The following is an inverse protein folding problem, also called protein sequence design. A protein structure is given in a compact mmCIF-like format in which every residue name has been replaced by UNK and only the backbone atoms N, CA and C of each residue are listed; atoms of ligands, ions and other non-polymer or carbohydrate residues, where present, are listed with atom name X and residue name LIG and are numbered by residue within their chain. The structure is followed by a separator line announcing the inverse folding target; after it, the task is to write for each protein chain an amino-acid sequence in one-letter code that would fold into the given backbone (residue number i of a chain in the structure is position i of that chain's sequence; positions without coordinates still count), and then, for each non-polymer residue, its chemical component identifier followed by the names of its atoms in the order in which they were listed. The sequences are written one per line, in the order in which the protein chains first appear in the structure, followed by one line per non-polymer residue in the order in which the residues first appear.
data_IF_203647987699
#
_entry.id   IF_203647987699
#
_cell.length_a   1.000
_cell.length_b   1.000
_cell.length_c   1.000
_cell.angle_alpha   90.00
_cell.angle_beta   90.00
_cell.angle_gamma   90.00
#
_symmetry.space_group_name_H-M   'P 1'
#
loop_
_entity.id
_entity.type
_entity.pdbx_description
1 polymer ?
#
# COMPACT_ATOMS: atom_id res chain seq x y z
N UNK A 1 -34.40 1.05 44.11
CA UNK A 1 -33.68 2.30 43.09
C UNK A 1 -32.35 1.28 43.16
N UNK A 2 -32.12 0.89 41.76
CA UNK A 2 -32.28 1.52 40.48
C UNK A 2 -30.34 2.79 40.33
N UNK A 3 -29.34 2.31 40.12
CA UNK A 3 -29.06 2.58 38.32
C UNK A 3 -27.62 1.67 38.01
N UNK A 4 -27.59 1.38 36.82
CA UNK A 4 -26.57 0.39 36.57
C UNK A 4 -25.06 1.08 36.24
N UNK A 5 -24.38 0.97 35.91
CA UNK A 5 -23.28 1.67 34.68
C UNK A 5 -22.67 0.12 34.64
N UNK A 6 -22.16 -0.35 33.32
CA UNK A 6 -21.43 -0.82 32.61
C UNK A 6 -20.31 -0.12 32.64
N UNK A 7 -18.83 -0.60 32.50
CA UNK A 7 -17.60 -0.78 31.62
C UNK A 7 -17.23 -2.04 31.54
N UNK A 8 -17.34 -2.86 30.88
CA UNK A 8 -16.04 -3.29 29.23
C UNK A 8 -16.32 -2.22 28.50
N UNK A 9 -15.26 -2.33 27.77
CA UNK A 9 -14.23 -2.73 26.80
C UNK A 9 -12.70 -2.45 27.39
N UNK A 10 -11.93 -2.89 26.29
CA UNK A 10 -11.35 -3.63 25.15
C UNK A 10 -10.36 -4.24 25.11
N UNK A 11 -10.46 -5.68 24.33
CA UNK A 11 -9.11 -6.01 23.88
C UNK A 11 -7.83 -5.03 23.23
N UNK A 12 -6.76 -5.22 24.08
CA UNK A 12 -5.81 -5.49 23.13
C UNK A 12 -5.36 -6.30 23.14
N UNK A 13 -6.48 -6.55 21.44
CA UNK A 13 -5.28 -7.96 20.70
C UNK A 13 -4.26 -6.83 20.23
N UNK A 14 -2.97 -7.39 20.73
CA UNK A 14 -1.46 -6.83 20.25
C UNK A 14 -2.12 -7.15 18.68
N UNK A 15 -1.52 -5.76 17.85
CA UNK A 15 -1.47 -5.56 16.82
C UNK A 15 0.40 -5.67 17.12
N UNK A 16 0.68 -6.79 16.87
CA UNK A 16 2.17 -7.36 16.79
C UNK A 16 2.56 -6.39 15.24
N UNK A 17 2.72 -5.43 15.54
CA UNK A 17 3.14 -4.76 14.63
C UNK A 17 4.50 -5.14 13.82
N UNK A 18 4.55 -5.80 12.81
CA UNK A 18 5.66 -5.97 12.04
C UNK A 18 6.32 -4.80 12.04
N UNK A 19 7.42 -5.28 11.80
CA UNK A 19 8.46 -4.21 11.80
C UNK A 19 8.72 -3.50 10.84
N UNK A 20 8.12 -2.59 9.75
CA UNK A 20 8.30 -2.38 8.19
C UNK A 20 9.18 -2.75 7.16
N UNK A 21 10.29 -2.64 8.29
CA UNK A 21 11.74 -2.80 7.70
C UNK A 21 11.73 -4.49 7.48
N UNK A 22 11.19 -4.95 8.16
CA UNK A 22 11.21 -7.29 7.67
C UNK A 22 10.20 -7.17 7.07
N UNK A 23 9.28 -6.38 6.04
CA UNK A 23 8.51 -7.02 5.19
C UNK A 23 9.28 -7.24 4.12
N UNK A 24 8.79 -8.76 3.20
CA UNK A 24 9.34 -9.16 1.78
C UNK A 24 8.94 -8.14 0.77
N UNK A 25 9.47 -8.77 -0.12
CA UNK A 25 8.95 -7.73 -1.44
C UNK A 25 7.38 -8.35 -1.74
N UNK A 26 7.15 -9.26 -1.68
CA UNK A 26 5.59 -9.93 -2.10
C UNK A 26 4.90 -9.58 -0.98
N UNK A 27 5.07 -9.88 0.04
CA UNK A 27 4.04 -8.87 0.99
C UNK A 27 3.48 -7.31 1.18
N UNK A 28 5.04 -6.18 0.45
CA UNK A 28 4.77 -4.94 0.47
C UNK A 28 3.91 -5.26 -1.49
N UNK A 29 4.24 -5.47 -2.31
CA UNK A 29 3.46 -5.65 -3.45
C UNK A 29 1.72 -6.14 -3.30
N UNK A 30 2.04 -7.23 -2.60
CA UNK A 30 0.16 -7.63 -1.71
C UNK A 30 -0.41 -6.00 -0.86
N UNK A 31 0.33 -5.89 -0.26
CA UNK A 31 -0.08 -4.46 0.44
C UNK A 31 -0.42 -2.92 -0.28
N UNK A 32 0.66 -3.01 -1.40
CA UNK A 32 0.56 -2.04 -2.53
C UNK A 32 -0.90 -2.27 -3.32
N UNK A 33 -0.93 -3.28 -3.63
CA UNK A 33 -2.15 -3.47 -5.09
C UNK A 33 -3.35 -3.64 -3.89
N UNK A 34 -3.49 -4.20 -2.67
CA UNK A 34 -5.06 -3.59 -2.17
C UNK A 34 -5.15 -2.31 -1.30
N UNK A 35 -4.06 -1.51 -1.42
CA UNK A 35 -4.52 0.10 -1.17
C UNK A 35 -4.53 0.58 -2.45
N UNK A 36 -4.47 0.50 -3.12
CA UNK A 36 -3.72 0.95 -4.66
C UNK A 36 -5.63 0.92 -5.02
N UNK A 37 -5.99 -0.79 -5.40
CA UNK A 37 -7.55 -0.97 -5.71
C UNK A 37 -8.33 -0.51 -4.77
N UNK A 38 -8.22 -0.65 -3.44
CA UNK A 38 -9.53 0.00 -2.87
C UNK A 38 -9.76 1.66 -3.14
N UNK A 39 -8.33 2.46 -3.22
CA UNK A 39 -8.63 3.14 -3.31
C UNK A 39 -9.17 4.37 -4.83
N UNK A 40 -8.85 3.33 -6.06
CA UNK A 40 -9.28 3.27 -7.22
C UNK A 40 -10.55 3.11 -7.78
N UNK A 41 -11.14 2.08 -6.48
CA UNK A 41 -12.33 1.77 -6.65
C UNK A 41 -13.55 2.63 -5.55
N UNK A 42 -12.81 3.74 -4.67
CA UNK A 42 -13.65 4.33 -3.75
C UNK A 42 -13.81 6.23 -3.84
N UNK A 43 -12.17 6.13 -4.60
CA UNK A 43 -11.83 7.65 -4.51
C UNK A 43 -12.04 7.89 -6.12
N UNK A 44 -11.61 6.73 -6.69
CA UNK A 44 -11.37 7.14 -8.79
C UNK A 44 -12.68 6.76 -9.65
N UNK A 45 -13.48 6.27 -8.51
CA UNK A 45 -14.39 5.19 -9.90
C UNK A 45 -14.19 4.18 -10.41
N UNK A 46 -13.27 3.22 -10.24
CA UNK A 46 -12.82 2.64 -11.45
C UNK A 46 -13.81 1.44 -11.77
N UNK A 47 -13.74 1.35 -12.31
CA UNK A 47 -14.65 0.23 -13.10
C UNK A 47 -14.39 -1.12 -13.37
N UNK A 48 -13.16 -1.53 -12.31
CA UNK A 48 -12.83 -2.75 -12.39
C UNK A 48 -13.00 -3.26 -10.92
N UNK A 49 -13.87 -4.45 -10.70
CA UNK A 49 -13.32 -5.10 -9.56
C UNK A 49 -12.15 -5.48 -8.91
N UNK A 50 -12.80 -4.86 -7.69
CA UNK A 50 -11.32 -4.76 -6.63
C UNK A 50 -10.13 -6.05 -6.87
N UNK A 51 -11.19 -7.43 -6.92
CA UNK A 51 -9.95 -8.71 -6.84
C UNK A 51 -9.45 -8.86 -8.20
N UNK A 52 -10.07 -8.04 -9.48
CA UNK A 52 -9.53 -7.61 -10.42
C UNK A 52 -8.92 -6.88 -11.00
N UNK A 53 -8.84 -6.04 -10.49
CA UNK A 53 -7.54 -5.02 -10.05
C UNK A 53 -6.61 -5.37 -9.06
N UNK A 54 -6.57 -6.25 -7.89
CA UNK A 54 -5.33 -6.45 -7.35
C UNK A 54 -4.52 -7.56 -8.07
N UNK A 55 -4.97 -8.66 -8.95
CA UNK A 55 -4.36 -9.89 -9.40
C UNK A 55 -3.35 -9.05 -10.52
N UNK A 56 -3.97 -8.13 -11.30
CA UNK A 56 -3.36 -6.94 -12.35
C UNK A 56 -1.85 -6.70 -11.64
N UNK A 57 -2.07 -5.87 -10.80
CA UNK A 57 -1.29 -5.61 -10.11
C UNK A 57 -0.13 -5.96 -9.45
N UNK A 58 -0.65 -7.07 -8.48
CA UNK A 58 -0.37 -8.21 -8.28
C UNK A 58 1.00 -8.78 -9.17
N UNK A 59 0.42 -9.16 -10.69
CA UNK A 59 1.25 -9.60 -11.72
C UNK A 59 2.51 -8.48 -12.23
N UNK A 60 2.15 -7.37 -12.23
CA UNK A 60 2.82 -6.48 -12.44
C UNK A 60 4.49 -6.24 -11.72
N UNK A 61 3.97 -6.51 -10.31
CA UNK A 61 5.13 -6.73 -9.69
C UNK A 61 5.87 -8.29 -9.82
N UNK A 62 5.22 -8.68 -9.86
CA UNK A 62 5.94 -10.33 -10.55
C UNK A 62 6.58 -10.33 -11.56
N UNK A 63 6.42 -9.34 -12.83
CA UNK A 63 6.86 -9.27 -13.91
C UNK A 63 8.35 -8.14 -13.59
N UNK A 64 8.63 -7.49 -12.91
CA UNK A 64 9.64 -6.84 -12.96
C UNK A 64 10.14 -7.63 -11.81
N UNK A 65 9.99 -7.89 -10.54
CA UNK A 65 10.50 -8.78 -9.47
C UNK A 65 12.27 -9.44 -9.93
N UNK A 66 12.51 -10.24 -11.08
CA UNK A 66 13.76 -10.43 -11.24
C UNK A 66 14.48 -9.74 -12.24
N UNK A 67 14.04 -8.58 -12.46
CA UNK A 67 14.74 -7.34 -12.68
C UNK A 67 15.38 -6.63 -11.74
N UNK A 68 14.81 -6.95 -10.68
CA UNK A 68 15.13 -6.22 -9.53
C UNK A 68 16.43 -6.55 -8.65
N UNK A 69 16.20 -8.24 -9.24
CA UNK A 69 17.92 -9.14 -8.64
C UNK A 69 18.92 -8.55 -9.29
N UNK A 70 18.75 -8.68 -10.20
CA UNK A 70 20.04 -8.49 -11.31
C UNK A 70 20.70 -6.59 -10.70
N UNK A 71 20.46 -5.68 -10.16
CA UNK A 71 20.56 -4.93 -10.15
C UNK A 71 20.75 -3.99 -8.60
N UNK A 72 21.83 -3.35 -8.19
CA UNK A 72 22.28 -3.35 -6.78
C UNK A 72 21.47 -1.92 -6.23
N UNK A 73 20.73 -2.71 -5.43
CA UNK A 73 19.77 -1.81 -4.36
C UNK A 73 18.14 -1.38 -5.11
N UNK A 74 18.06 -1.57 -6.16
CA UNK A 74 17.09 -1.73 -6.96
C UNK A 74 15.72 -2.07 -6.56
N UNK A 75 15.50 -3.33 -5.72
CA UNK A 75 14.65 -4.20 -5.04
C UNK A 75 14.04 -3.00 -3.39
N UNK A 76 15.22 -2.96 -3.10
CA UNK A 76 14.94 -1.92 -1.97
C UNK A 76 14.76 -0.64 -2.43
N UNK A 77 14.98 -0.07 -2.84
CA UNK A 77 14.42 1.00 -4.43
C UNK A 77 12.85 0.72 -3.82
N UNK A 78 12.46 -0.21 -5.03
CA UNK A 78 10.85 -0.81 -5.17
C UNK A 78 10.18 -0.82 -3.95
N UNK A 79 10.80 -1.36 -2.87
CA UNK A 79 10.39 -1.50 -1.47
C UNK A 79 9.77 -0.29 -1.19
N UNK A 80 10.84 0.78 -0.94
CA UNK A 80 10.53 2.18 -0.14
C UNK A 80 9.51 2.63 -1.64
N UNK A 81 9.40 2.50 -2.84
CA UNK A 81 8.12 3.23 -3.43
C UNK A 81 7.04 2.36 -2.78
N UNK A 82 6.63 1.17 -2.77
CA UNK A 82 5.91 0.55 -2.68
C UNK A 82 4.94 0.97 -1.16
N UNK A 83 6.22 1.18 -0.48
CA UNK A 83 5.81 1.70 0.93
C UNK A 83 5.11 3.02 1.01
N UNK A 84 5.84 4.03 0.11
CA UNK A 84 5.36 5.40 0.31
C UNK A 84 3.67 5.48 -0.50
N UNK A 85 3.71 4.64 -1.36
CA UNK A 85 2.57 4.61 -1.94
C UNK A 85 1.56 4.42 -0.99
N UNK A 86 1.45 3.37 -0.40
CA UNK A 86 0.92 2.48 0.66
C UNK A 86 0.47 3.25 1.36
N UNK A 87 1.22 4.16 1.77
CA UNK A 87 1.06 5.06 3.21
C UNK A 87 0.60 6.72 2.60
N UNK A 88 0.51 6.95 1.65
CA UNK A 88 -0.24 8.46 1.02
C UNK A 88 -1.45 7.75 0.39
N UNK A 89 -1.68 7.06 0.18
CA UNK A 89 -2.57 6.03 -0.40
C UNK A 89 -4.33 5.57 0.60
N UNK A 90 -3.46 4.91 1.77
CA UNK A 90 -4.25 4.79 3.09
C UNK A 90 -4.66 6.44 3.51
N UNK A 91 -3.66 7.36 3.49
CA UNK A 91 -3.66 8.30 4.22
C UNK A 91 -5.24 8.94 3.60
N UNK A 92 -5.55 9.11 2.42
CA UNK A 92 -6.18 9.30 1.56
C UNK A 92 -7.74 8.90 1.77
N UNK A 93 -7.47 7.49 1.56
CA UNK A 93 -8.66 6.12 2.16
C UNK A 93 -9.38 6.64 3.61
N UNK A 94 -8.10 7.18 4.67
CA UNK A 94 -8.85 7.55 6.13
C UNK A 94 -9.44 8.58 5.98
N UNK A 95 -8.94 9.63 5.30
CA UNK A 95 -10.02 10.71 4.89
C UNK A 95 -10.93 10.76 4.35
N UNK A 96 -11.46 9.63 4.04
CA UNK A 96 -12.91 9.41 2.91
C UNK A 96 -12.36 9.77 2.08
N UNK A 97 -11.31 9.85 0.99
CA UNK A 97 -10.77 10.78 -0.19
C UNK A 97 -10.87 11.94 0.01
N UNK A 98 -11.38 12.76 0.75
CA UNK A 98 -11.17 13.99 1.26
C UNK A 98 -9.49 14.99 0.93
N UNK A 99 -9.10 13.87 1.63
CA UNK A 99 -7.10 14.81 1.79
C UNK A 99 -6.58 14.17 0.01
N UNK A 100 -6.51 14.99 -0.58
CA UNK A 100 -5.85 14.18 -1.67
C UNK A 100 -4.49 13.52 -2.00
N UNK A 101 -4.14 12.71 -2.86
CA UNK A 101 -2.96 12.18 -2.71
C UNK A 101 -1.78 13.09 -2.99
N UNK A 102 -0.80 12.73 -2.09
CA UNK A 102 0.74 13.22 -2.03
C UNK A 102 1.46 12.95 -3.03
N UNK A 103 0.99 13.25 -4.58
CA UNK A 103 1.90 13.04 -5.55
C UNK A 103 3.48 12.86 -5.52
N UNK A 104 3.55 14.23 -5.15
CA UNK A 104 5.51 14.83 -4.99
C UNK A 104 6.19 14.04 -4.21
N UNK A 105 5.17 13.07 -2.66
CA UNK A 105 6.05 12.36 -1.87
C UNK A 105 6.24 10.52 -2.33
N UNK A 106 5.36 10.76 -3.38
CA UNK A 106 5.52 9.32 -4.06
C UNK A 106 6.39 9.45 -5.21
N UNK A 107 6.44 10.74 -5.98
CA UNK A 107 7.59 11.13 -7.24
C UNK A 107 9.08 10.72 -6.53
N UNK A 108 8.96 11.06 -5.30
CA UNK A 108 10.18 11.33 -4.47
C UNK A 108 10.98 10.08 -4.04
N UNK A 109 9.94 8.90 -3.92
CA UNK A 109 10.46 7.79 -3.27
C UNK A 109 10.86 6.91 -4.38
N UNK A 110 9.67 6.88 -5.45
CA UNK A 110 9.81 6.41 -6.69
C UNK A 110 11.08 6.13 -8.24
N UNK A 111 11.16 7.36 -7.78
CA UNK A 111 12.15 8.47 -8.87
C UNK A 111 11.06 8.74 -9.86
N UNK A 112 11.77 9.36 -10.50
CA UNK A 112 11.07 9.92 -12.13
C UNK A 112 10.91 8.58 -13.07
N UNK A 113 9.49 8.96 -13.56
CA UNK A 113 8.61 7.80 -14.40
C UNK A 113 8.77 6.24 -13.21
N UNK A 114 8.58 6.39 -11.95
CA UNK A 114 8.61 5.05 -11.43
C UNK A 114 9.78 4.55 -11.87
N UNK A 115 10.93 4.87 -11.68
CA UNK A 115 12.33 4.13 -11.93
C UNK A 115 12.65 3.27 -10.62
N UNK A 116 12.41 3.15 -9.45
CA UNK A 116 12.29 2.40 -8.47
C UNK A 116 12.08 1.42 -8.68
N UNK A 117 11.24 1.02 -9.11
CA UNK A 117 10.12 -0.31 -9.51
C UNK A 117 9.61 -0.43 -11.01
N UNK A 118 10.66 0.08 -11.95
CA UNK A 118 10.85 -0.20 -13.57
C UNK A 118 9.56 -0.83 -14.10
N UNK A 119 8.37 -0.35 -14.32
CA UNK A 119 7.51 -1.17 -15.12
C UNK A 119 6.43 -1.35 -14.00
N UNK A 120 6.44 -1.49 -12.59
CA UNK A 120 5.16 -1.45 -11.50
C UNK A 120 4.26 -0.17 -11.69
N UNK A 121 3.23 -0.37 -11.44
CA UNK A 121 2.04 0.50 -11.23
C UNK A 121 2.42 1.79 -10.47
#
# INVERSE_FOLDING_TARGET
MRWLLFVMPVAWLGCGGEDPSQITYDAWAERAATVQCSHEARCEGSSLDEAACMAQVIERYQQVEPELEDATGARTGCVRCMRIRTEVLTASLDSACQRPVDTSRIEAACGADQQACAGAP
#
